data_IF_944176034404
#
_entry.id   IF_944176034404
#
_cell.length_a   1.000
_cell.length_b   1.000
_cell.length_c   1.000
_cell.angle_alpha   90.00
_cell.angle_beta   90.00
_cell.angle_gamma   90.00
#
_symmetry.space_group_name_H-M   'P 1'
#
loop_
_entity.id
_entity.type
_entity.pdbx_description
1 polymer ?
#
# COMPACT_ATOMS: atom_id res chain seq x y z
N UNK A 1 1.10 -14.54 3.42
CA UNK A 1 0.64 -14.48 1.96
C UNK A 1 1.15 -12.85 1.71
N UNK A 2 0.66 -11.75 2.25
CA UNK A 2 0.91 -10.29 1.86
C UNK A 2 2.36 -10.27 2.47
N UNK A 3 2.53 -10.76 3.86
CA UNK A 3 4.08 -10.50 4.51
C UNK A 3 5.37 -10.99 4.05
N UNK A 4 4.71 -12.39 3.49
CA UNK A 4 6.05 -13.12 2.58
C UNK A 4 6.35 -12.42 0.96
N UNK A 5 5.54 -11.60 0.25
CA UNK A 5 5.33 -10.93 -0.89
C UNK A 5 6.61 -9.74 -0.06
N UNK A 6 6.08 -9.19 0.72
CA UNK A 6 7.01 -8.04 1.16
C UNK A 6 8.44 -8.24 1.53
N UNK A 7 8.57 -9.34 2.09
CA UNK A 7 9.64 -9.84 2.73
C UNK A 7 10.49 -10.90 1.49
N UNK A 8 9.74 -11.05 0.09
CA UNK A 8 10.97 -11.84 -0.82
C UNK A 8 12.44 -11.02 -1.07
N UNK A 9 12.70 -9.71 -1.30
CA UNK A 9 13.92 -9.24 -0.88
C UNK A 9 14.63 -9.39 -0.45
N UNK A 10 14.41 -9.92 1.30
CA UNK A 10 15.27 -10.65 2.44
C UNK A 10 15.48 -12.29 2.43
N UNK A 11 14.17 -12.54 2.02
CA UNK A 11 14.55 -14.00 1.76
C UNK A 11 14.57 -15.21 0.81
N UNK A 12 14.60 -14.06 -0.04
CA UNK A 12 15.38 -14.69 -2.14
C UNK A 12 15.86 -13.67 -2.37
N UNK A 13 16.54 -12.94 -1.89
CA UNK A 13 17.31 -11.81 -2.51
C UNK A 13 17.80 -12.08 -3.84
N UNK A 14 18.72 -13.12 -3.68
CA UNK A 14 19.46 -13.39 -5.48
C UNK A 14 18.67 -13.59 -5.90
N UNK A 15 17.09 -14.25 -5.91
CA UNK A 15 16.71 -14.65 -6.73
C UNK A 15 15.76 -13.05 -7.52
N UNK A 16 15.34 -12.53 -6.41
CA UNK A 16 14.60 -11.20 -6.78
C UNK A 16 15.61 -10.09 -7.57
N UNK A 17 16.89 -10.16 -7.12
CA UNK A 17 17.81 -9.50 -7.54
C UNK A 17 17.68 -9.66 -9.41
N UNK A 18 17.40 -10.94 -9.70
CA UNK A 18 17.70 -11.10 -11.30
C UNK A 18 16.39 -10.91 -11.78
N UNK A 19 15.34 -10.34 -11.40
CA UNK A 19 14.07 -10.12 -12.27
C UNK A 19 13.88 -8.81 -12.51
N UNK A 20 14.83 -7.83 -12.59
CA UNK A 20 14.93 -6.31 -12.55
C UNK A 20 13.47 -5.55 -12.48
N UNK A 21 12.76 -5.81 -10.69
CA UNK A 21 11.86 -5.26 -10.60
C UNK A 21 12.15 -3.94 -10.23
N UNK A 22 10.92 -3.05 -11.07
CA UNK A 22 11.22 -1.67 -10.73
C UNK A 22 11.56 -1.02 -9.63
N UNK A 23 11.91 -0.21 -9.32
CA UNK A 23 11.49 0.69 -8.13
C UNK A 23 9.97 1.60 -8.52
N UNK A 24 9.16 1.80 -7.65
CA UNK A 24 7.94 2.75 -8.21
C UNK A 24 7.70 3.93 -6.84
N UNK A 25 8.33 3.73 -5.96
CA UNK A 25 8.07 4.73 -4.85
C UNK A 25 7.91 5.94 -5.14
N UNK A 26 9.42 6.13 -6.31
CA UNK A 26 8.91 8.07 -7.06
C UNK A 26 8.50 8.34 -7.46
N UNK A 27 7.72 7.28 -8.52
CA UNK A 27 6.12 7.46 -9.69
C UNK A 27 5.29 7.44 -8.62
N UNK A 28 4.96 6.80 -7.62
CA UNK A 28 4.08 6.94 -6.74
C UNK A 28 3.91 8.01 -6.49
N UNK A 29 5.15 8.59 -5.42
CA UNK A 29 4.95 9.75 -4.83
C UNK A 29 5.33 10.89 -6.06
N UNK A 30 5.05 11.09 -7.38
CA UNK A 30 4.94 12.17 -8.37
C UNK A 30 3.59 12.56 -8.39
N UNK A 31 2.71 10.90 -8.95
CA UNK A 31 1.44 11.10 -9.13
C UNK A 31 0.85 11.40 -8.17
N UNK A 32 0.73 11.32 -6.81
CA UNK A 32 0.20 12.12 -5.80
C UNK A 32 0.58 13.96 -5.80
N UNK A 33 1.41 14.19 -5.88
CA UNK A 33 2.01 15.72 -6.33
C UNK A 33 1.32 16.54 -7.68
N UNK A 34 1.17 15.42 -8.13
CA UNK A 34 0.03 15.78 -9.78
C UNK A 34 -0.98 15.80 -9.54
N UNK A 35 -1.64 14.75 -8.73
CA UNK A 35 -3.17 15.20 -7.56
C UNK A 35 -3.42 16.11 -6.91
N UNK A 36 -2.27 16.42 -6.65
CA UNK A 36 -2.40 17.74 -5.71
C UNK A 36 -2.84 19.05 -6.11
N UNK A 37 -1.68 19.40 -7.17
CA UNK A 37 -1.56 20.51 -8.48
C UNK A 37 -2.80 20.56 -9.23
N UNK A 38 -3.15 19.40 -9.08
CA UNK A 38 -4.56 19.11 -10.33
C UNK A 38 -5.85 19.46 -9.54
N UNK A 39 -5.92 19.32 -8.28
CA UNK A 39 -7.23 19.51 -7.45
C UNK A 39 -7.72 18.49 -7.39
N UNK A 40 -7.17 17.28 -8.04
CA UNK A 40 -7.77 16.15 -7.53
C UNK A 40 -7.82 15.49 -5.73
N UNK A 41 -9.13 15.52 -5.31
CA UNK A 41 -9.12 15.04 -3.65
C UNK A 41 -10.17 13.87 -3.26
N UNK A 42 -10.15 13.06 -3.18
CA UNK A 42 -11.15 11.94 -3.06
C UNK A 42 -10.91 11.52 -1.17
N UNK A 43 -11.48 12.06 -0.09
CA UNK A 43 -11.92 11.79 1.07
C UNK A 43 -12.46 10.63 1.58
N UNK A 44 -12.56 9.83 0.49
CA UNK A 44 -12.90 8.31 0.69
C UNK A 44 -11.42 7.41 1.41
N UNK A 45 -10.22 7.76 1.13
CA UNK A 45 -8.95 7.03 1.36
C UNK A 45 -8.29 7.87 2.42
N UNK A 46 -9.14 8.84 2.85
CA UNK A 46 -8.73 9.31 4.59
C UNK A 46 -9.47 10.28 5.03
N UNK A 47 -9.20 10.70 6.56
CA UNK A 47 -10.08 11.09 7.35
C UNK A 47 -10.08 12.85 7.31
N UNK A 48 -9.38 13.06 6.41
CA UNK A 48 -8.41 14.69 6.72
C UNK A 48 -9.21 15.32 5.63
N UNK A 49 -8.77 16.62 6.18
CA UNK A 49 -9.06 17.42 5.13
C UNK A 49 -8.49 17.47 3.97
N UNK A 50 -8.96 18.29 2.63
CA UNK A 50 -7.66 18.06 1.41
C UNK A 50 -6.87 19.12 1.45
N UNK A 51 -6.44 20.24 2.98
CA UNK A 51 -5.48 21.04 2.93
C UNK A 51 -4.44 20.06 4.06
N UNK A 52 -5.09 19.54 5.19
CA UNK A 52 -4.07 18.82 5.87
C UNK A 52 -3.78 17.16 5.21
N UNK A 53 -4.36 16.69 4.59
CA UNK A 53 -3.89 15.95 3.14
C UNK A 53 -2.52 16.40 2.79
N UNK A 54 -2.68 17.72 1.93
CA UNK A 54 -1.62 17.98 0.87
C UNK A 54 -0.34 18.60 1.83
N UNK A 55 -0.67 18.92 3.19
CA UNK A 55 0.41 19.21 4.37
C UNK A 55 1.19 18.10 4.45
N UNK A 56 0.82 16.73 5.19
CA UNK A 56 0.99 15.78 5.34
C UNK A 56 2.23 14.87 3.89
N UNK A 57 1.48 15.22 3.35
CA UNK A 57 2.05 14.65 1.93
C UNK A 57 3.25 15.33 1.62
N UNK A 58 3.25 16.74 1.87
CA UNK A 58 4.36 17.88 1.74
C UNK A 58 5.50 17.91 2.77
N UNK A 59 5.01 16.87 3.77
CA UNK A 59 5.82 17.10 5.18
C UNK A 59 6.53 15.68 5.58
N UNK A 60 5.93 14.93 5.12
CA UNK A 60 6.58 13.33 5.37
C UNK A 60 6.98 12.20 4.24
N UNK A 61 7.26 12.70 2.91
CA UNK A 61 7.20 11.69 2.25
C UNK A 61 8.43 11.07 2.14
N UNK A 62 9.79 11.26 2.93
CA UNK A 62 11.35 11.08 3.29
C UNK A 62 10.72 9.67 4.38
N UNK A 63 10.24 9.88 4.79
CA UNK A 63 9.61 8.35 6.29
C UNK A 63 9.46 7.01 5.08
N UNK A 64 9.23 6.90 3.73
CA UNK A 64 8.78 6.43 2.89
C UNK A 64 10.05 5.33 2.47
N UNK A 65 10.23 3.77 2.31
CA UNK A 65 11.09 3.59 2.37
C UNK A 65 10.88 2.65 0.91
N UNK A 66 11.12 2.27 -0.13
CA UNK A 66 11.42 1.27 -1.04
C UNK A 66 12.38 -0.29 -0.32
N UNK A 67 11.62 -1.07 0.46
CA UNK A 67 11.91 -2.04 1.47
C UNK A 67 11.35 -3.16 1.38
N UNK A 68 10.47 -2.92 -0.12
CA UNK A 68 9.17 -4.23 0.07
C UNK A 68 8.62 -4.30 -0.97
N UNK A 69 9.09 -5.62 -1.69
CA UNK A 69 8.16 -6.40 -3.21
C UNK A 69 6.83 -5.85 -2.91
N UNK A 70 6.02 -4.87 -3.31
CA UNK A 70 4.63 -4.61 -3.25
C UNK A 70 3.74 -5.05 -4.26
N UNK A 71 2.50 -5.06 -4.29
CA UNK A 71 1.48 -5.45 -5.40
C UNK A 71 1.40 -3.96 -6.11
N UNK A 72 0.83 -3.09 -5.02
CA UNK A 72 0.73 -1.56 -5.90
C UNK A 72 -0.83 -1.07 -5.60
N UNK A 73 -1.68 -2.26 -5.63
CA UNK A 73 -3.45 -2.71 -5.37
C UNK A 73 -3.70 -3.92 -4.77
N UNK A 74 -3.30 -4.33 -3.45
CA UNK A 74 -3.80 -4.98 -2.36
C UNK A 74 -4.92 -5.62 -1.78
N UNK A 75 -5.73 -5.35 -2.68
CA UNK A 75 -7.22 -5.65 -3.08
C UNK A 75 -8.14 -7.02 -2.98
N UNK A 76 -8.92 -6.99 -2.31
CA UNK A 76 -9.66 -8.08 -2.34
C UNK A 76 -9.78 -8.79 -3.80
N UNK A 77 -10.45 -7.72 -4.75
CA UNK A 77 -10.64 -8.72 -5.93
C UNK A 77 -9.37 -9.06 -6.99
N UNK A 78 -8.18 -8.63 -6.72
CA UNK A 78 -6.80 -8.78 -6.79
C UNK A 78 -6.27 -10.00 -6.71
N UNK A 79 -6.62 -10.80 -5.44
CA UNK A 79 -6.14 -11.64 -4.66
C UNK A 79 -6.89 -12.95 -5.32
N UNK A 80 -6.35 -13.81 -5.71
CA UNK A 80 -6.61 -15.30 -5.96
C UNK A 80 -6.47 -16.08 -4.79
N UNK A 81 -7.84 -17.11 -4.56
CA UNK A 81 -7.62 -17.86 -3.82
C UNK A 81 -8.09 -19.43 -4.28
N UNK A 82 -7.39 -20.74 -4.15
CA UNK A 82 -7.48 -22.39 -4.01
C UNK A 82 -7.41 -22.59 -3.30
N UNK A 83 -8.64 -23.21 -2.71
CA UNK A 83 -8.88 -23.88 -1.06
C UNK A 83 -8.53 -23.38 -0.19
N UNK A 84 -8.77 -21.98 -0.29
CA UNK A 84 -8.43 -20.63 1.22
C UNK A 84 -6.97 -20.77 1.03
N UNK A 85 -5.91 -21.08 0.11
CA UNK A 85 -4.97 -20.81 0.02
C UNK A 85 -4.83 -19.72 -0.96
N UNK A 86 -3.73 -18.94 -0.94
CA UNK A 86 -3.49 -18.11 -2.21
C UNK A 86 -2.71 -19.07 -3.19
N UNK A 87 -3.72 -18.41 -4.62
CA UNK A 87 -3.11 -19.17 -5.94
C UNK A 87 -2.43 -18.12 -6.44
N UNK A 88 -2.66 -16.97 -6.21
CA UNK A 88 -1.45 -15.62 -7.20
C UNK A 88 -2.49 -14.67 -7.25
N UNK A 89 -1.77 -13.38 -7.55
CA UNK A 89 -2.37 -11.90 -7.87
C UNK A 89 -2.50 -11.69 -9.53
N UNK A 90 -3.18 -11.04 -9.76
CA UNK A 90 -3.43 -10.25 -10.91
C UNK A 90 -3.36 -8.68 -10.72
N UNK A 91 -3.32 -7.71 -11.64
CA UNK A 91 -3.54 -6.72 -11.71
C UNK A 91 -2.50 -5.71 -11.05
N UNK A 92 -1.10 -6.07 -12.11
CA UNK A 92 0.16 -6.06 -11.52
C UNK A 92 1.15 -4.53 -12.04
N UNK A 93 0.27 -4.00 -12.27
CA UNK A 93 0.74 -2.65 -13.13
C UNK A 93 1.24 -1.68 -12.08
N UNK A 94 0.94 -1.84 -11.03
CA UNK A 94 1.40 -0.69 -10.09
C UNK A 94 2.91 -1.48 -9.25
N UNK A 95 2.80 -3.50 -9.47
CA UNK A 95 3.71 -3.52 -8.98
C UNK A 95 5.50 -3.24 -8.80
N UNK A 96 6.02 -3.65 -7.75
CA UNK A 96 7.28 -3.05 -7.90
C UNK A 96 8.15 -2.81 -6.18
N UNK A 97 9.16 -2.52 -6.16
CA UNK A 97 9.98 -2.03 -4.75
C UNK A 97 9.30 -0.49 -4.44
N UNK A 98 8.52 -0.74 -3.61
CA UNK A 98 8.06 0.36 -2.98
C UNK A 98 8.18 0.38 -1.45
N UNK A 99 7.50 0.97 -0.37
CA UNK A 99 6.90 0.89 1.10
C UNK A 99 5.67 0.40 0.93
N UNK A 100 6.04 -0.98 2.47
CA UNK A 100 4.90 -2.01 2.15
C UNK A 100 3.57 -1.43 2.57
N UNK A 101 3.34 -0.56 3.26
CA UNK A 101 2.47 0.64 4.01
C UNK A 101 1.47 0.79 2.59
N UNK A 102 1.90 1.01 1.83
CA UNK A 102 1.05 0.99 -0.09
C UNK A 102 0.09 -0.41 0.24
N UNK A 103 0.39 -1.68 0.15
CA UNK A 103 -0.25 -2.51 0.02
C UNK A 103 -1.05 -3.11 1.42
N UNK A 104 -0.56 -2.73 2.87
CA UNK A 104 -1.07 -2.64 3.91
C UNK A 104 -2.39 -1.54 3.82
N UNK A 105 -2.27 -0.66 3.54
CA UNK A 105 -3.92 0.31 3.44
C UNK A 105 -4.58 -0.21 2.67
N UNK A 106 -4.29 -0.82 1.12
CA UNK A 106 -5.00 -1.61 0.68
C UNK A 106 -5.71 -2.41 1.20
N UNK A 107 -4.83 -3.07 1.86
CA UNK A 107 -5.61 -4.65 2.56
C UNK A 107 -7.01 -4.11 3.53
N UNK A 108 -5.95 -3.00 4.38
CA UNK A 108 -7.31 -2.64 5.45
C UNK A 108 -8.36 -1.72 4.62
N UNK A 109 -8.48 -1.23 3.53
CA UNK A 109 -9.44 -0.41 2.90
C UNK A 109 -10.22 -1.66 2.72
N UNK A 110 -9.91 -2.42 1.33
CA UNK A 110 -10.52 -3.36 0.85
C UNK A 110 -11.54 -4.03 1.63
N UNK A 111 -10.98 -4.84 3.16
CA UNK A 111 -11.84 -5.60 3.97
C UNK A 111 -12.84 -4.88 4.55
N UNK A 112 -12.75 -3.39 4.77
CA UNK A 112 -13.99 -2.58 5.53
C UNK A 112 -14.63 -2.13 4.15
N UNK A 113 -14.17 -1.53 2.54
CA UNK A 113 -14.99 -1.27 2.23
C UNK A 113 -16.26 -2.98 1.32
N UNK A 114 -15.91 -4.03 1.01
CA UNK A 114 -16.39 -5.05 0.59
C UNK A 114 -17.32 -5.39 1.67
N UNK A 115 -16.58 -5.70 2.74
CA UNK A 115 -17.48 -6.31 4.19
C UNK A 115 -18.30 -5.30 4.65
N UNK A 116 -17.96 -4.07 4.18
CA UNK A 116 -19.00 -3.19 5.16
C UNK A 116 -18.83 -2.92 6.98
N UNK A 117 -17.73 -2.98 7.34
CA UNK A 117 -16.99 -3.43 8.82
C UNK A 117 -15.79 -3.19 8.87
N UNK A 118 -15.67 -2.33 9.74
CA UNK A 118 -13.70 -2.23 10.49
C UNK A 118 -13.63 -3.67 11.00
N UNK A 119 -14.71 -4.22 11.46
CA UNK A 119 -14.43 -5.30 12.36
C UNK A 119 -12.99 -6.21 12.42
N UNK A 120 -12.25 -6.25 11.27
CA UNK A 120 -11.52 -7.21 10.37
C UNK A 120 -9.68 -6.22 10.67
N UNK A 121 -9.85 -5.10 10.72
CA UNK A 121 -8.72 -4.03 10.48
C UNK A 121 -7.44 -5.19 11.55
N UNK A 122 -8.24 -4.85 12.63
CA UNK A 122 -7.30 -5.53 13.53
C UNK A 122 -6.58 -6.90 13.89
N UNK A 123 -7.29 -7.60 13.43
CA UNK A 123 -7.02 -9.27 12.86
C UNK A 123 -6.32 -9.53 11.74
N UNK A 124 -6.67 -8.31 10.63
CA UNK A 124 -5.35 -8.20 9.26
C UNK A 124 -3.74 -7.59 9.77
N UNK A 125 -4.13 -6.87 10.71
CA UNK A 125 -3.18 -6.10 11.51
C UNK A 125 -1.86 -7.13 12.02
N UNK A 126 -2.99 -7.87 12.99
CA UNK A 126 -2.17 -8.91 13.50
C UNK A 126 -1.78 -9.87 12.85
N UNK A 127 -2.44 -10.57 11.90
CA UNK A 127 -1.77 -11.63 10.83
C UNK A 127 -1.00 -10.94 10.11
N UNK A 128 -0.77 -9.76 9.81
CA UNK A 128 0.13 -8.72 8.78
C UNK A 128 1.75 -9.07 10.02
N UNK A 129 1.85 -8.43 11.56
CA UNK A 129 2.85 -7.90 12.26
C UNK A 129 2.49 -6.93 12.67
N UNK A 130 2.04 -6.75 13.37
CA UNK A 130 1.72 -5.40 13.80
C UNK A 130 2.83 -4.70 13.96
N UNK A 131 4.09 -4.76 14.84
CA UNK A 131 5.06 -4.64 15.32
C UNK A 131 5.48 -4.06 13.72
N UNK A 132 5.46 -3.89 12.73
CA UNK A 132 5.92 -3.56 11.49
C UNK A 132 4.65 -2.95 10.78
N UNK A 133 4.12 -2.28 11.69
CA UNK A 133 2.98 -1.49 11.08
C UNK A 133 3.34 -0.06 11.45
N UNK A 134 3.53 1.18 10.62
CA UNK A 134 3.42 2.21 11.24
C UNK A 134 2.28 3.08 10.92
N UNK A 135 1.64 3.48 11.89
CA UNK A 135 0.41 4.02 11.67
C UNK A 135 0.14 5.74 11.53
N UNK A 136 1.33 6.18 11.26
CA UNK A 136 1.95 7.50 10.32
C UNK A 136 1.80 7.50 9.17
N UNK A 137 2.70 6.04 8.71
CA UNK A 137 3.00 6.03 7.58
C UNK A 137 1.49 5.63 6.90
N UNK A 138 0.73 4.62 7.50
CA UNK A 138 -0.67 4.57 6.72
C UNK A 138 -1.40 6.00 6.61
N UNK A 139 -1.62 6.48 8.04
CA UNK A 139 -2.30 8.07 7.59
C UNK A 139 -1.27 9.28 6.21
N UNK A 140 -0.07 8.87 6.07
CA UNK A 140 0.46 9.38 4.63
C UNK A 140 0.21 8.57 3.43
N UNK A 141 -0.23 7.63 3.57
CA UNK A 141 -0.41 6.39 1.95
C UNK A 141 -2.30 7.11 2.16
N UNK A 142 -2.67 6.94 3.21
CA UNK A 142 -4.76 7.09 2.62
C UNK A 142 -4.68 8.82 2.55
N UNK A 143 -3.45 9.86 3.04
CA UNK A 143 -3.16 11.19 2.22
C UNK A 143 -2.61 11.20 0.87
N UNK A 144 -1.99 10.51 0.51
CA UNK A 144 -1.61 10.17 -0.70
C UNK A 144 -2.83 9.57 -2.14
N UNK A 145 -3.10 8.51 -1.26
CA UNK A 145 -3.85 7.69 -2.65
C UNK A 145 -5.60 8.56 -2.47
N UNK A 146 -5.60 9.77 -1.98
CA UNK A 146 -6.52 10.85 -2.06
C UNK A 146 -6.26 11.92 -2.94
N UNK A 147 -4.94 12.00 -3.33
CA UNK A 147 -4.58 12.95 -4.62
C UNK A 147 -4.70 11.90 -5.90
N UNK A 148 -4.58 10.94 -5.65
CA UNK A 148 -4.66 9.83 -7.10
C UNK A 148 -2.92 9.51 -7.71
#
# INVERSE_FOLDING_TARGET
>A
MLRELHELPHTKHEQVATLAIPDVLADYLANAEHGVHTGRFDAQFCGLSQDDARRIIAERPETLHSDALIHGDYCLPNIMLDDWRLAGFIDLDHAGFSDRHVDIFWGIWTLQFNLHTDAYRDRFLDAYGRDRVDQDKLELIGAIESFG
#
